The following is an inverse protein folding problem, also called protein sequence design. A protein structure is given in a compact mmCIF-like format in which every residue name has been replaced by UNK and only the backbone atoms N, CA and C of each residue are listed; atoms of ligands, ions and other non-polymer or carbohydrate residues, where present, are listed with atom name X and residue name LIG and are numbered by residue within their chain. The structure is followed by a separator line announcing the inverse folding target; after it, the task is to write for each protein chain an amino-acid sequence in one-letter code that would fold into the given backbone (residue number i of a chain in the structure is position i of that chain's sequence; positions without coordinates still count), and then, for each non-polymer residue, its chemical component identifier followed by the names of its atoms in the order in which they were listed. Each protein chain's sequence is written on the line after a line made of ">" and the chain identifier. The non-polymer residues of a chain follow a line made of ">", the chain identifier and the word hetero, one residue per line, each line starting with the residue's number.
data_IF_841982498000
#
_entry.id   IF_841982498000
#
_cell.length_a   1.000
_cell.length_b   1.000
_cell.length_c   1.000
_cell.angle_alpha   90.00
_cell.angle_beta   90.00
_cell.angle_gamma   90.00
#
_symmetry.space_group_name_H-M   'P 1'
#
loop_
_entity.id
_entity.type
_entity.pdbx_description
1 polymer ?
#
# COMPACT_ATOMS: atom_id res chain seq x y z
N UNK A 1 13.61 13.42 0.72
CA UNK A 1 12.71 12.60 1.21
C UNK A 1 11.88 13.58 1.61
N UNK A 2 10.76 13.30 1.30
CA UNK A 2 9.43 14.61 2.14
C UNK A 2 9.29 14.14 3.65
N UNK A 3 9.91 14.60 4.64
CA UNK A 3 9.36 14.24 5.69
C UNK A 3 8.16 14.47 6.51
N UNK A 4 7.39 13.63 7.14
CA UNK A 4 6.60 14.26 7.97
C UNK A 4 6.84 14.07 9.41
N UNK A 5 7.80 13.97 9.31
CA UNK A 5 8.54 14.08 11.27
C UNK A 5 8.26 15.32 12.11
N UNK A 6 7.91 16.37 11.13
CA UNK A 6 7.63 17.40 12.07
C UNK A 6 5.98 17.62 12.81
N UNK A 7 5.51 16.72 12.16
CA UNK A 7 3.69 16.45 12.29
C UNK A 7 3.79 15.18 13.65
N UNK A 8 4.67 14.89 13.57
CA UNK A 8 5.31 13.30 13.81
C UNK A 8 5.38 13.42 15.38
N UNK A 9 6.34 14.44 15.26
CA UNK A 9 7.07 14.36 16.77
C UNK A 9 6.24 15.94 17.64
N UNK A 10 5.66 16.57 16.94
CA UNK A 10 5.19 18.58 17.23
C UNK A 10 4.00 18.22 17.57
N UNK A 11 3.30 17.39 16.45
CA UNK A 11 2.23 17.71 16.54
C UNK A 11 0.66 17.09 17.17
N UNK A 12 -0.44 17.55 17.63
CA UNK A 12 -1.51 17.41 18.27
C UNK A 12 -1.86 15.69 17.94
N UNK A 13 -2.23 15.28 18.21
CA UNK A 13 -2.81 13.43 18.18
C UNK A 13 -3.33 13.37 16.95
N UNK A 14 -4.30 14.43 16.65
CA UNK A 14 -5.19 13.65 15.17
C UNK A 14 -3.85 14.08 13.90
N UNK A 15 -3.16 14.83 14.39
CA UNK A 15 -1.71 15.39 12.88
C UNK A 15 -1.31 14.57 12.98
N UNK A 16 -0.43 13.94 14.30
CA UNK A 16 0.39 13.24 14.29
C UNK A 16 0.17 11.39 13.68
N UNK A 17 -1.49 11.26 14.16
CA UNK A 17 -1.69 9.54 13.46
C UNK A 17 -1.99 10.17 11.85
N UNK A 18 -2.65 11.09 11.40
CA UNK A 18 -2.23 11.06 9.86
C UNK A 18 -1.20 11.25 9.27
N UNK A 19 -0.18 11.96 10.40
CA UNK A 19 1.16 12.16 9.30
C UNK A 19 2.02 10.90 9.31
N UNK A 20 1.42 9.92 10.39
CA UNK A 20 2.07 8.26 10.28
C UNK A 20 1.20 7.44 9.57
N UNK A 21 0.27 7.65 9.09
CA UNK A 21 -0.28 7.15 8.32
C UNK A 21 -0.14 7.25 6.46
N UNK A 22 0.23 9.05 6.65
CA UNK A 22 0.70 9.25 5.09
C UNK A 22 2.49 8.94 4.81
N UNK A 23 3.18 8.96 5.90
CA UNK A 23 4.38 8.18 6.06
C UNK A 23 4.68 6.73 5.61
N UNK A 24 3.76 5.99 6.44
CA UNK A 24 3.67 4.79 6.40
C UNK A 24 3.22 4.02 4.64
N UNK A 25 1.89 4.91 4.30
CA UNK A 25 1.69 4.77 3.00
C UNK A 25 2.36 4.66 1.94
N UNK A 26 2.95 5.91 2.22
CA UNK A 26 4.38 6.34 0.74
C UNK A 26 5.57 5.61 1.19
N UNK A 27 6.18 5.10 2.38
CA UNK A 27 7.53 4.49 3.14
C UNK A 27 6.82 3.20 2.02
N UNK A 28 6.04 2.36 1.95
CA UNK A 28 5.32 1.27 1.71
C UNK A 28 5.90 1.17 -0.12
N UNK A 29 5.70 2.32 -0.88
CA UNK A 29 5.53 2.56 -2.46
C UNK A 29 7.20 2.64 -2.67
N UNK A 30 7.50 3.09 -1.91
CA UNK A 30 9.29 3.64 -1.65
C UNK A 30 9.95 2.27 -1.51
N UNK A 31 9.53 0.81 -1.25
CA UNK A 31 10.11 -0.02 -0.99
C UNK A 31 10.02 -0.95 -2.25
N UNK A 32 9.22 -0.17 -3.37
CA UNK A 32 9.03 -0.53 -4.48
C UNK A 32 10.22 0.09 -5.29
N UNK A 33 10.81 1.07 -5.14
CA UNK A 33 11.65 2.42 -6.02
C UNK A 33 10.61 3.11 -6.41
N UNK A 34 9.22 3.52 -5.96
CA UNK A 34 8.31 4.33 -6.29
C UNK A 34 8.47 5.94 -5.75
N UNK A 35 7.66 6.96 -6.30
CA UNK A 35 7.98 7.87 -5.65
C UNK A 35 6.81 8.86 -6.14
N UNK A 36 6.27 9.25 -4.64
CA UNK A 36 5.26 10.14 -5.16
C UNK A 36 5.69 11.09 -5.87
N UNK A 37 4.18 12.12 -6.32
CA UNK A 37 4.08 13.50 -6.99
C UNK A 37 4.57 14.36 -5.79
N UNK A 38 4.76 15.76 -5.98
CA UNK A 38 4.44 16.68 -5.60
C UNK A 38 3.14 17.30 -4.65
N UNK A 39 2.08 16.95 -5.67
CA UNK A 39 0.64 16.96 -5.64
C UNK A 39 0.21 15.97 -4.79
N UNK A 40 0.64 14.96 -4.64
CA UNK A 40 0.40 14.13 -3.52
C UNK A 40 0.82 14.68 -2.37
N UNK A 41 1.98 15.16 -1.95
CA UNK A 41 2.70 15.61 -1.09
C UNK A 41 1.71 16.82 -0.40
N UNK A 42 1.76 17.66 -1.04
CA UNK A 42 0.75 18.55 -0.55
C UNK A 42 -0.53 18.47 -0.19
N UNK A 43 -1.61 17.80 -1.31
CA UNK A 43 -2.83 17.12 -0.77
C UNK A 43 -2.70 15.87 0.85
N UNK A 44 -1.49 15.51 0.50
CA UNK A 44 -1.44 15.11 1.67
C UNK A 44 -1.10 15.81 3.33
N UNK A 45 -0.43 17.20 2.65
CA UNK A 45 -0.34 17.66 4.20
C UNK A 45 -1.79 18.79 4.20
N UNK A 46 -2.43 19.06 3.50
CA UNK A 46 -3.79 19.02 3.66
C UNK A 46 -4.66 18.21 4.44
N UNK A 47 -4.50 17.28 3.90
CA UNK A 47 -5.27 16.25 4.67
C UNK A 47 -4.87 16.35 6.03
N UNK A 48 -3.69 16.19 6.67
CA UNK A 48 -2.93 16.05 7.97
C UNK A 48 -3.20 17.43 8.53
N UNK A 49 -3.28 18.80 8.13
CA UNK A 49 -4.14 20.27 8.61
C UNK A 49 -5.18 20.05 8.87
N UNK A 50 -5.82 19.25 8.16
CA UNK A 50 -7.62 19.25 8.81
C UNK A 50 -8.02 20.15 7.64
N UNK A 51 -7.32 20.53 6.66
CA UNK A 51 -8.06 21.67 5.17
C UNK A 51 -9.16 20.65 4.53
N UNK A 52 -8.58 19.24 4.51
CA UNK A 52 -9.47 18.43 3.31
C UNK A 52 -9.56 17.38 4.18
N UNK A 53 -10.58 16.24 4.08
CA UNK A 53 -10.94 15.08 4.54
C UNK A 53 -10.54 13.80 3.62
N UNK A 54 -9.80 12.83 4.06
CA UNK A 54 -9.37 11.54 3.26
C UNK A 54 -10.36 11.39 2.10
N UNK A 55 -11.50 11.83 1.99
CA UNK A 55 -12.26 11.05 0.63
C UNK A 55 -12.16 12.30 -0.28
N UNK A 56 -12.12 13.77 0.15
CA UNK A 56 -11.92 15.08 -0.47
C UNK A 56 -10.07 14.83 -1.56
N UNK A 57 -9.31 14.20 -0.31
CA UNK A 57 -7.99 14.04 -0.67
C UNK A 57 -7.53 12.83 -1.78
N UNK A 58 -8.57 11.87 -1.78
CA UNK A 58 -8.74 10.51 -2.46
C UNK A 58 -9.03 11.54 -3.92
N UNK A 59 -10.59 12.42 -4.03
CA UNK A 59 -11.03 12.65 -5.24
C UNK A 59 -9.88 13.84 -5.75
N UNK A 60 -9.60 14.38 -5.40
CA UNK A 60 -8.51 15.33 -6.08
C UNK A 60 -7.87 14.40 -6.52
N UNK A 61 -6.87 13.47 -5.88
CA UNK A 61 -5.99 12.72 -6.72
C UNK A 61 -6.34 12.03 -7.98
N UNK A 62 -7.98 11.53 -7.89
CA UNK A 62 -8.72 10.73 -8.88
C UNK A 62 -8.52 11.83 -9.66
N UNK A 63 -9.33 12.93 -9.55
CA UNK A 63 -9.52 13.94 -10.76
C UNK A 63 -8.49 14.64 -11.32
N UNK A 64 -6.84 14.15 -10.20
CA UNK A 64 -5.72 14.57 -11.47
C UNK A 64 -5.24 14.22 -12.48
N UNK A 65 -5.32 12.56 -11.93
CA UNK A 65 -5.50 11.50 -12.89
C UNK A 65 -6.08 11.22 -14.15
N UNK A 66 -7.55 11.32 -13.90
CA UNK A 66 -8.61 11.37 -14.99
C UNK A 66 -8.02 12.47 -15.82
N UNK A 67 -8.01 13.81 -15.55
CA UNK A 67 -7.42 14.70 -16.67
C UNK A 67 -5.88 14.23 -17.54
N UNK A 68 -5.15 13.68 -16.92
CA UNK A 68 -3.34 13.29 -17.11
C UNK A 68 -3.34 11.80 -18.31
N UNK A 69 -3.13 12.05 -19.07
CA UNK A 69 -2.47 10.85 -19.84
C UNK A 69 -1.24 10.42 -19.34
N UNK A 70 -0.94 9.40 -18.93
CA UNK A 70 0.68 9.04 -18.86
C UNK A 70 0.83 8.92 -20.18
N UNK A 71 2.21 9.34 -20.08
CA UNK A 71 3.12 9.39 -21.26
C UNK A 71 4.22 8.64 -21.49
N UNK A 72 4.91 8.44 -20.34
CA UNK A 72 6.09 7.93 -19.82
C UNK A 72 5.94 6.75 -19.22
N UNK A 73 6.45 5.58 -18.69
CA UNK A 73 6.73 4.63 -17.65
C UNK A 73 6.69 5.33 -16.15
N UNK A 74 7.62 6.62 -16.07
CA UNK A 74 7.81 6.81 -15.08
C UNK A 74 6.27 7.75 -14.98
N UNK A 75 5.51 8.34 -15.63
CA UNK A 75 4.51 8.71 -15.29
C UNK A 75 3.26 8.03 -15.02
N UNK A 76 3.68 6.89 -15.49
CA UNK A 76 2.80 5.20 -14.53
C UNK A 76 3.16 5.00 -13.62
N UNK A 77 4.36 4.85 -12.79
CA UNK A 77 4.84 4.43 -11.38
C UNK A 77 4.77 6.20 -10.74
N UNK A 78 4.75 6.93 -11.27
CA UNK A 78 4.10 8.19 -10.12
C UNK A 78 2.96 8.37 -10.40
N UNK A 79 1.41 7.82 -10.86
CA UNK A 79 0.37 7.64 -11.11
C UNK A 79 0.20 6.39 -9.64
N UNK A 80 0.30 5.50 -10.00
CA UNK A 80 0.46 3.99 -9.20
C UNK A 80 1.13 4.70 -7.75
N UNK A 81 2.08 4.99 -7.34
CA UNK A 81 2.52 5.43 -6.31
C UNK A 81 1.47 6.23 -5.53
N UNK A 82 1.20 7.67 -5.98
CA UNK A 82 -0.01 8.53 -5.55
C UNK A 82 -1.42 8.06 -5.18
N UNK A 83 -1.92 6.81 -6.14
CA UNK A 83 -3.16 6.39 -6.36
C UNK A 83 -2.95 4.82 -5.06
N UNK A 84 -1.82 4.68 -5.19
CA UNK A 84 -1.74 3.47 -4.06
C UNK A 84 -1.56 4.10 -2.81
N UNK A 85 -0.65 5.47 -2.54
CA UNK A 85 -0.69 5.85 -1.46
C UNK A 85 -1.84 6.12 -0.52
N UNK A 86 -2.69 6.81 -1.14
CA UNK A 86 -3.83 7.56 -0.98
C UNK A 86 -4.47 6.52 -0.84
N UNK A 87 -4.76 5.28 -1.16
CA UNK A 87 -5.83 4.07 -0.80
C UNK A 87 -5.49 3.21 0.33
N UNK A 88 -3.86 3.50 0.42
CA UNK A 88 -3.53 2.70 1.74
C UNK A 88 -3.52 3.61 2.97
N UNK A 89 -3.60 5.30 2.64
CA UNK A 89 -3.72 5.59 3.39
C UNK A 89 -5.47 5.68 4.09
N UNK A 90 -6.43 5.64 3.83
CA UNK A 90 -7.67 5.28 4.08
C UNK A 90 -7.94 4.20 4.31
N UNK A 91 -7.57 3.26 4.12
CA UNK A 91 -7.50 1.62 4.53
C UNK A 91 -7.04 1.33 6.08
N UNK A 92 -5.92 2.20 6.20
CA UNK A 92 -5.48 2.90 7.82
C UNK A 92 -6.09 3.05 8.61
N UNK A 93 -7.08 3.91 7.89
CA UNK A 93 -8.23 4.25 8.82
C UNK A 93 -9.27 3.47 9.80
N UNK A 94 -9.34 2.38 9.07
CA UNK A 94 -10.14 0.99 9.30
C UNK A 94 -9.71 0.29 10.19
N UNK A 95 -10.16 -0.29 11.42
CA UNK A 95 -9.94 -1.15 12.30
C UNK A 95 -10.13 -2.16 12.17
N UNK A 96 -10.92 -2.62 10.94
CA UNK A 96 -11.06 -4.16 10.82
C UNK A 96 -10.52 -4.86 9.75
N UNK A 97 -9.65 -6.01 9.90
CA UNK A 97 -9.21 -6.81 8.93
C UNK A 97 -9.40 -8.18 9.13
N UNK A 98 -9.79 -9.45 8.16
CA UNK A 98 -9.94 -10.68 8.25
C UNK A 98 -9.11 -11.20 7.94
N UNK A 99 -8.22 -12.19 8.39
CA UNK A 99 -7.27 -13.02 7.51
C UNK A 99 -8.15 -14.48 6.94
N UNK A 100 -8.47 -13.90 5.79
CA UNK A 100 -9.00 -14.74 4.94
C UNK A 100 -9.09 -14.18 3.49
N UNK A 101 -8.85 -15.01 2.84
CA UNK A 101 -8.79 -14.88 1.22
C UNK A 101 -9.63 -14.21 0.90
N UNK A 102 -10.81 -14.25 1.05
CA UNK A 102 -11.28 -12.53 0.59
C UNK A 102 -11.10 -11.10 1.30
N UNK A 103 -10.83 -11.25 2.03
CA UNK A 103 -10.39 -9.93 3.02
C UNK A 103 -8.85 -9.97 2.60
N UNK A 104 -7.81 -10.29 2.00
CA UNK A 104 -6.71 -10.06 1.36
C UNK A 104 -7.24 -9.87 -0.17
N UNK A 105 -7.78 -10.36 -0.47
CA UNK A 105 -7.94 -10.35 -2.26
C UNK A 105 -8.95 -8.54 -2.11
N UNK A 106 -9.54 -8.19 -1.26
CA UNK A 106 -10.83 -7.21 -1.35
C UNK A 106 -9.47 -6.02 -0.84
N UNK A 107 -8.53 -6.30 0.51
CA UNK A 107 -7.20 -5.25 0.27
C UNK A 107 -6.92 -4.94 -1.06
N UNK A 108 -6.34 -5.87 -1.21
CA UNK A 108 -5.42 -5.90 -2.70
C UNK A 108 -6.51 -4.72 -3.82
N UNK A 109 -7.47 -5.27 -4.03
CA UNK A 109 -8.05 -4.15 -4.57
C UNK A 109 -8.86 -2.96 -4.76
N UNK A 110 -8.60 -2.72 -3.32
CA UNK A 110 -8.79 -1.42 -2.59
C UNK A 110 -7.14 -0.58 -2.61
N UNK A 111 -6.15 -0.85 -2.52
CA UNK A 111 -5.30 -0.32 -2.44
C UNK A 111 -4.97 0.09 -3.88
N UNK A 112 -5.23 -0.75 -5.16
CA UNK A 112 -4.76 -1.03 -6.68
C UNK A 112 -5.87 -0.45 -7.61
N UNK A 113 -6.79 0.16 -6.68
CA UNK A 113 -8.17 0.61 -7.52
C UNK A 113 -7.62 1.54 -7.93
N UNK A 114 -7.93 1.88 -9.26
CA UNK A 114 -7.80 3.02 -10.31
C UNK A 114 -6.19 2.98 -10.80
N UNK A 115 -5.66 2.01 -10.20
CA UNK A 115 -4.20 1.49 -11.26
C UNK A 115 -4.34 0.26 -12.01
N UNK A 116 -4.93 -0.94 -11.61
CA UNK A 116 -4.58 -2.24 -12.12
C UNK A 116 -5.31 -2.89 -12.51
N UNK A 117 -5.38 -3.19 -13.77
CA UNK A 117 -7.26 -3.79 -13.81
C UNK A 117 -7.32 -5.08 -13.35
N UNK A 118 -6.41 -5.73 -13.22
CA UNK A 118 -6.19 -6.95 -12.00
C UNK A 118 -6.35 -6.66 -10.30
N UNK A 119 -7.33 -5.73 -10.46
CA UNK A 119 -6.92 -5.27 -9.11
C UNK A 119 -7.84 -6.16 -8.06
N UNK A 120 -7.20 -6.63 -7.04
CA UNK A 120 -8.29 -7.88 -6.12
C UNK A 120 -8.31 -9.03 -7.16
N UNK A 121 -7.33 -9.48 -7.93
CA UNK A 121 -7.62 -11.07 -8.73
C UNK A 121 -6.36 -11.69 -8.17
N UNK A 122 -6.60 -13.15 -8.07
CA UNK A 122 -5.24 -13.87 -7.82
C UNK A 122 -5.02 -14.40 -9.74
N UNK A 123 -3.24 -14.00 -9.51
CA UNK A 123 -2.78 -14.55 -11.00
C UNK A 123 -3.70 -15.91 -11.32
N UNK A 124 -3.63 -16.22 -12.77
CA UNK A 124 -3.74 -17.29 -13.32
C UNK A 124 -2.52 -17.48 -13.87
N UNK A 125 -1.37 -17.26 -14.30
CA UNK A 125 -0.04 -17.40 -14.66
C UNK A 125 0.45 -17.46 -13.92
N UNK A 126 1.90 -18.54 -13.98
CA UNK A 126 2.79 -18.51 -13.10
C UNK A 126 4.10 -17.18 -13.75
N UNK A 127 4.63 -16.84 -12.44
CA UNK A 127 5.50 -15.95 -12.61
C UNK A 127 6.98 -16.07 -12.16
N UNK A 128 8.25 -15.67 -12.77
CA UNK A 128 9.12 -15.63 -12.44
C UNK A 128 10.15 -14.33 -12.38
N UNK A 129 10.85 -13.99 -10.92
CA UNK A 129 11.68 -12.47 -11.25
C UNK A 129 12.90 -12.84 -10.86
N UNK A 130 13.68 -12.76 -11.24
CA UNK A 130 15.34 -12.48 -11.02
C UNK A 130 15.62 -11.35 -9.89
N UNK A 131 15.96 -12.04 -9.14
CA UNK A 131 16.17 -10.50 -7.69
C UNK A 131 18.14 -10.43 -7.92
N UNK A 132 17.91 -9.26 -7.93
CA UNK A 132 19.79 -8.67 -7.43
C UNK A 132 20.15 -8.93 -6.48
N UNK A 133 18.82 -9.28 -5.29
CA UNK A 133 19.70 -9.38 -3.98
C UNK A 133 19.88 -11.39 -4.09
N UNK A 134 19.64 -12.03 -4.89
CA UNK A 134 20.04 -12.93 -5.20
C UNK A 134 21.11 -13.46 -5.66
N UNK A 135 22.34 -12.63 -5.99
CA UNK A 135 23.37 -12.61 -7.35
C UNK A 135 22.49 -12.97 -8.89
N UNK A 136 21.53 -12.74 -8.81
CA UNK A 136 20.81 -13.03 -10.21
C UNK A 136 19.97 -14.35 -10.35
N UNK A 137 19.90 -14.74 -9.16
CA UNK A 137 19.46 -16.41 -8.90
C UNK A 137 17.95 -15.84 -8.77
N UNK A 138 16.48 -16.58 -9.34
CA UNK A 138 15.12 -17.02 -9.60
C UNK A 138 14.84 -16.95 -8.43
N UNK A 139 13.31 -16.16 -7.94
CA UNK A 139 12.96 -16.93 -6.98
C UNK A 139 12.03 -17.46 -7.49
N UNK A 140 11.42 -18.62 -6.81
CA UNK A 140 10.70 -20.07 -7.19
C UNK A 140 9.48 -19.38 -6.22
N UNK A 141 8.22 -19.06 -7.34
CA UNK A 141 7.23 -18.94 -6.77
C UNK A 141 6.10 -20.07 -6.68
N UNK A 142 4.78 -19.80 -5.95
CA UNK A 142 3.95 -20.80 -5.91
C UNK A 142 3.46 -21.09 -7.39
N UNK A 143 3.42 -21.99 -7.93
CA UNK A 143 2.27 -22.15 -9.08
C UNK A 143 1.33 -21.50 -8.74
N UNK A 144 0.57 -21.02 -10.08
CA UNK A 144 -0.96 -20.14 -10.20
C UNK A 144 -1.74 -21.19 -10.02
N UNK A 145 -2.15 -22.80 -10.05
CA UNK A 145 -3.05 -23.38 -9.89
C UNK A 145 -2.92 -23.54 -8.18
N UNK A 146 -1.94 -23.77 -7.74
CA UNK A 146 -1.51 -23.57 -6.17
C UNK A 146 -2.13 -22.38 -4.95
N UNK A 147 -1.88 -21.46 -5.93
CA UNK A 147 -1.21 -20.48 -5.31
C UNK A 147 -2.86 -19.66 -4.52
N UNK A 148 -3.59 -20.33 -4.76
CA UNK A 148 -5.02 -20.23 -3.70
C UNK A 148 -4.92 -20.72 -2.69
N UNK A 149 -4.57 -22.17 -2.59
CA UNK A 149 -4.11 -23.45 -1.46
C UNK A 149 -3.20 -22.75 -0.29
N UNK A 150 -2.24 -22.18 -1.16
CA UNK A 150 -0.85 -21.73 -0.45
C UNK A 150 -1.58 -20.86 0.33
N UNK A 151 -2.24 -19.62 -0.03
CA UNK A 151 -2.97 -18.40 0.44
C UNK A 151 -3.77 -18.69 2.30
N UNK A 152 -4.40 -20.00 1.38
CA UNK A 152 -5.68 -20.18 2.44
C UNK A 152 -4.48 -20.99 3.49
N UNK A 153 -3.70 -21.51 3.25
CA UNK A 153 -3.01 -22.11 4.37
C UNK A 153 -2.33 -21.50 5.19
N UNK A 154 -1.77 -20.36 4.74
CA UNK A 154 -0.88 -19.40 5.28
C UNK A 154 -1.66 -18.14 5.91
N UNK A 155 -2.99 -17.98 5.76
CA UNK A 155 -4.45 -17.28 6.86
C UNK A 155 -4.73 -17.78 7.74
N UNK A 156 -4.32 -19.25 7.21
CA UNK A 156 -5.06 -19.95 8.46
C UNK A 156 -4.28 -19.82 9.94
N UNK A 157 -2.95 -20.28 9.26
CA UNK A 157 -1.15 -20.30 10.37
C UNK A 157 -1.93 -18.98 10.78
N UNK A 158 -1.87 -17.68 10.39
CA UNK A 158 -1.56 -16.72 10.66
C UNK A 158 -2.86 -16.47 11.55
N UNK A 159 -3.99 -16.83 11.57
CA UNK A 159 -5.09 -16.77 12.50
C UNK A 159 -4.95 -17.94 13.70
N UNK A 160 -4.16 -18.94 13.71
CA UNK A 160 -3.56 -19.65 15.03
C UNK A 160 -2.46 -19.24 15.35
N UNK A 161 -2.01 -17.99 15.09
CA UNK A 161 -1.10 -17.65 15.81
C UNK A 161 -1.24 -16.74 17.29
N UNK A 162 -0.69 -17.40 18.11
CA UNK A 162 -0.75 -16.36 19.11
C UNK A 162 0.37 -15.17 19.62
N UNK A 163 -0.53 -14.19 18.90
CA UNK A 163 0.55 -12.59 19.37
C UNK A 163 0.83 -12.81 20.80
N UNK A 164 0.42 -12.96 21.67
CA UNK A 164 0.39 -12.76 23.72
C UNK A 164 1.72 -13.49 23.62
N UNK A 165 2.12 -14.45 22.72
CA UNK A 165 3.15 -15.41 23.30
C UNK A 165 4.71 -14.29 23.02
N UNK A 166 4.65 -14.04 21.85
CA UNK A 166 5.63 -13.24 21.12
C UNK A 166 5.72 -11.39 21.67
N UNK A 167 6.91 -11.40 21.96
CA UNK A 167 7.54 -10.35 22.41
C UNK A 167 8.01 -9.07 20.41
N UNK A 168 8.22 -8.06 20.91
CA UNK A 168 8.67 -7.21 19.33
C UNK A 168 10.30 -8.01 18.55
N UNK A 169 10.75 -8.70 19.42
CA UNK A 169 11.68 -9.22 19.06
C UNK A 169 11.60 -10.52 18.28
N UNK A 170 10.61 -11.44 19.08
CA UNK A 170 10.23 -12.59 18.52
C UNK A 170 9.49 -12.70 17.18
N UNK A 171 9.23 -11.52 16.52
CA UNK A 171 8.43 -10.98 15.05
C UNK A 171 8.88 -11.05 13.73
N UNK A 172 10.45 -11.37 14.28
CA UNK A 172 11.50 -11.08 13.01
C UNK A 172 12.02 -12.02 12.92
#
# INVERSE_FOLDING_TARGET
>A
MMDFNEYIRQGEPQKREKGYAWQTAIGLQAVDGLKPSDYLIETARKDIEGEITIDEAEQLIRSYYQSKIAHTPEDAEIHEADMASTNIRRLLTEKTFAFTLVGLTSIHRRIFDGVFKFAGQIRDYNITKTEWVLCGDTVLYVSAPDLRKAIEYDLEQERQFDYSKVDRNGLV
#
